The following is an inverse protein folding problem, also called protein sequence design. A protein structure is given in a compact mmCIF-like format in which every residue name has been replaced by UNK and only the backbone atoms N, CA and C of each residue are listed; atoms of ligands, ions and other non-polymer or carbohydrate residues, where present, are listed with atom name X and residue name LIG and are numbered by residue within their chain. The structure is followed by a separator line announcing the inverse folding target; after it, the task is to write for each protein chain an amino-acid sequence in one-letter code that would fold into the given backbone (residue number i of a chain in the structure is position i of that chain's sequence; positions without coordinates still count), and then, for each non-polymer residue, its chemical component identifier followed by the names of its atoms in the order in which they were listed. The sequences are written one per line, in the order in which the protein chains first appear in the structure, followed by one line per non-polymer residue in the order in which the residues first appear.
data_IF_242095300313
#
_entry.id   IF_242095300313
#
_cell.length_a   1.000
_cell.length_b   1.000
_cell.length_c   1.000
_cell.angle_alpha   90.00
_cell.angle_beta   90.00
_cell.angle_gamma   90.00
#
_symmetry.space_group_name_H-M   'P 1'
#
loop_
_entity.id
_entity.type
_entity.pdbx_description
1 polymer ?
#
# COMPACT_ATOMS: atom_id res chain seq x y z
N UNK A 1 15.61 -10.51 28.59
CA UNK A 1 15.53 -11.42 27.82
C UNK A 1 17.21 -11.35 27.02
N UNK A 2 17.95 -12.81 26.71
CA UNK A 2 19.37 -12.50 26.32
C UNK A 2 19.18 -11.58 25.26
N UNK A 3 20.50 -10.59 25.15
CA UNK A 3 20.36 -9.92 24.02
C UNK A 3 21.53 -10.66 22.67
N UNK A 4 21.49 -9.67 21.56
CA UNK A 4 22.52 -10.31 20.54
C UNK A 4 23.09 -9.04 19.90
N UNK A 5 24.33 -8.61 20.11
CA UNK A 5 24.68 -6.90 19.32
C UNK A 5 24.66 -7.67 18.30
N UNK A 6 24.14 -6.94 17.24
CA UNK A 6 24.20 -6.81 16.00
C UNK A 6 24.79 -5.60 15.10
N UNK A 7 25.00 -5.88 14.08
CA UNK A 7 25.69 -4.14 13.33
C UNK A 7 24.59 -3.24 13.27
N UNK A 8 23.03 -3.52 13.09
CA UNK A 8 21.86 -2.70 12.97
C UNK A 8 21.59 -2.84 14.55
N UNK A 9 21.79 -2.84 15.71
CA UNK A 9 21.42 -2.62 17.14
C UNK A 9 21.48 -4.10 17.39
N UNK A 10 20.94 -4.00 19.09
CA UNK A 10 20.45 -5.28 20.14
C UNK A 10 19.58 -5.57 19.87
N UNK A 11 19.33 -7.04 19.85
CA UNK A 11 17.79 -7.79 19.59
C UNK A 11 17.57 -9.03 20.27
N UNK A 12 16.56 -9.18 20.02
CA UNK A 12 16.40 -10.49 21.49
C UNK A 12 16.84 -11.89 20.65
N UNK A 13 17.41 -12.25 21.45
CA UNK A 13 18.15 -14.22 20.84
C UNK A 13 17.40 -15.09 20.69
N UNK A 14 16.26 -14.72 21.29
CA UNK A 14 15.47 -16.35 21.30
C UNK A 14 14.39 -15.86 20.12
N UNK A 15 14.16 -14.73 19.83
CA UNK A 15 13.22 -14.04 18.71
C UNK A 15 13.73 -14.71 17.49
N UNK A 16 15.52 -13.82 17.37
CA UNK A 16 16.59 -14.17 16.60
C UNK A 16 16.76 -15.29 16.29
N UNK A 17 16.60 -16.31 17.11
CA UNK A 17 16.75 -17.61 16.94
C UNK A 17 15.63 -18.22 16.33
N UNK A 18 14.31 -17.96 16.84
CA UNK A 18 13.16 -18.31 16.04
C UNK A 18 13.08 -17.99 14.97
N UNK A 19 12.82 -16.73 14.51
CA UNK A 19 13.36 -16.18 13.11
C UNK A 19 14.30 -16.82 11.91
N UNK A 20 15.51 -17.46 12.43
CA UNK A 20 16.51 -18.08 11.89
C UNK A 20 16.25 -19.15 11.17
N UNK A 21 14.72 -19.78 11.87
CA UNK A 21 14.77 -21.22 11.48
C UNK A 21 13.18 -20.64 10.76
N UNK A 22 12.31 -20.01 10.77
CA UNK A 22 10.86 -19.48 10.15
C UNK A 22 11.05 -18.78 8.98
N UNK A 23 11.42 -17.58 9.21
CA UNK A 23 11.56 -16.43 8.30
C UNK A 23 12.35 -16.63 6.90
N UNK A 24 11.67 -16.73 5.99
CA UNK A 24 12.29 -16.29 4.79
C UNK A 24 12.16 -14.53 4.47
N UNK A 25 13.62 -14.39 4.36
CA UNK A 25 13.46 -12.91 3.50
C UNK A 25 13.51 -12.93 2.66
N UNK A 26 13.11 -13.46 1.47
CA UNK A 26 12.17 -13.11 -0.21
C UNK A 26 11.19 -12.25 0.53
N UNK A 27 9.88 -12.94 1.20
CA UNK A 27 9.23 -12.30 1.73
C UNK A 27 9.43 -10.47 2.01
N UNK A 28 10.53 -9.47 2.11
CA UNK A 28 10.67 -8.61 1.89
C UNK A 28 11.02 -8.00 0.24
N UNK A 29 11.43 -8.53 -0.29
CA UNK A 29 11.28 -8.74 -1.64
C UNK A 29 10.39 -8.48 -2.37
N UNK A 30 9.16 -9.69 -1.80
CA UNK A 30 8.08 -9.58 -2.51
C UNK A 30 7.46 -8.27 -2.28
N UNK A 31 7.75 -8.05 -1.00
CA UNK A 31 6.75 -6.50 -0.25
C UNK A 31 7.48 -5.60 -1.69
N UNK A 32 8.68 -5.40 -2.07
CA UNK A 32 8.78 -4.12 -2.79
C UNK A 32 8.44 -4.77 -4.22
N UNK A 33 8.06 -5.34 -4.65
CA UNK A 33 7.59 -6.19 -5.90
C UNK A 33 5.81 -5.38 -5.97
N UNK A 34 5.11 -5.48 -5.04
CA UNK A 34 4.15 -5.21 -4.46
C UNK A 34 3.98 -4.02 -4.16
N UNK A 35 5.06 -3.16 -3.54
CA UNK A 35 5.03 -1.66 -3.73
C UNK A 35 5.08 -1.22 -5.01
N UNK A 36 6.19 -1.40 -5.81
CA UNK A 36 6.54 -1.12 -7.02
C UNK A 36 5.30 -1.40 -8.36
N UNK A 37 3.90 -2.32 -8.22
CA UNK A 37 3.03 -1.94 -8.84
C UNK A 37 1.66 -0.79 -8.10
N UNK A 38 1.90 -0.62 -6.60
CA UNK A 38 1.14 0.56 -6.26
C UNK A 38 1.81 2.08 -7.12
N UNK A 39 3.37 2.38 -6.79
CA UNK A 39 4.20 3.30 -7.43
C UNK A 39 4.05 3.38 -8.89
N UNK A 40 3.83 2.23 -9.92
CA UNK A 40 3.44 2.05 -11.49
C UNK A 40 2.30 3.09 -11.50
N UNK A 41 0.96 3.14 -10.63
CA UNK A 41 0.22 4.05 -10.52
C UNK A 41 0.14 5.19 -9.99
N UNK A 42 1.09 5.80 -9.49
CA UNK A 42 1.67 6.75 -8.99
C UNK A 42 2.05 7.50 -10.28
N UNK A 43 2.19 7.75 -11.28
CA UNK A 43 2.44 8.38 -12.57
C UNK A 43 1.33 8.73 -12.99
N UNK A 44 1.99 9.75 -14.48
CA UNK A 44 0.50 10.30 -14.62
C UNK A 44 -0.20 9.17 -15.40
N UNK A 45 -1.64 9.50 -15.79
CA UNK A 45 -2.59 8.36 -16.08
C UNK A 45 -2.96 7.70 -15.23
N UNK A 46 -2.62 7.87 -13.68
CA UNK A 46 -2.57 7.14 -12.42
C UNK A 46 -3.64 7.32 -11.63
N UNK A 47 -3.91 6.97 -10.52
CA UNK A 47 -5.06 7.10 -9.30
C UNK A 47 -5.22 8.53 -9.11
N UNK A 48 -4.10 9.47 -9.14
CA UNK A 48 -4.46 11.07 -8.90
C UNK A 48 -4.96 11.46 -9.98
N UNK A 49 -4.99 11.12 -11.22
CA UNK A 49 -6.02 11.74 -12.24
C UNK A 49 -7.14 11.28 -12.58
N UNK A 50 -7.42 9.79 -12.22
CA UNK A 50 -8.55 9.35 -11.81
C UNK A 50 -9.48 10.27 -10.91
N UNK A 51 -8.75 10.48 -9.68
CA UNK A 51 -9.42 11.51 -8.48
C UNK A 51 -9.65 12.56 -9.04
N UNK A 52 -8.89 13.70 -9.76
CA UNK A 52 -9.33 14.74 -9.90
C UNK A 52 -10.59 14.52 -11.14
N UNK A 53 -10.18 13.20 -12.18
CA UNK A 53 -11.70 13.26 -12.98
C UNK A 53 -12.75 13.01 -12.30
N UNK A 54 -13.26 11.99 -11.08
CA UNK A 54 -14.23 12.02 -10.20
C UNK A 54 -14.37 13.45 -9.58
N UNK A 55 -13.57 14.08 -9.01
CA UNK A 55 -13.81 15.61 -8.61
C UNK A 55 -14.56 16.40 -9.07
N UNK A 56 -13.89 16.55 -10.78
CA UNK A 56 -14.85 17.15 -11.71
C UNK A 56 -16.03 17.07 -11.96
N UNK A 57 -16.04 15.50 -12.14
CA UNK A 57 -17.55 15.09 -12.29
C UNK A 57 -18.72 15.14 -11.21
N UNK A 58 -18.30 15.13 -10.11
CA UNK A 58 -18.65 14.95 -8.92
C UNK A 58 -18.82 16.79 -8.65
N UNK A 59 -18.54 17.62 -9.10
CA UNK A 59 -18.14 19.12 -9.01
C UNK A 59 -19.81 19.75 -9.92
N UNK A 60 -19.56 18.49 -10.77
CA UNK A 60 -20.69 19.17 -12.01
C UNK A 60 -22.32 18.81 -11.48
N UNK A 61 -22.09 17.39 -11.13
CA UNK A 61 -23.27 16.95 -10.49
C UNK A 61 -24.09 17.44 -9.24
N UNK A 62 -23.18 17.50 -8.66
CA UNK A 62 -23.51 17.86 -7.16
C UNK A 62 -23.36 19.30 -6.77
N UNK A 63 -22.20 20.09 -7.48
CA UNK A 63 -22.08 21.11 -7.08
C UNK A 63 -22.44 22.28 -7.93
N UNK A 64 -23.57 21.70 -9.16
CA UNK A 64 -23.89 22.30 -10.57
C UNK A 64 -23.12 23.49 -10.94
N UNK A 65 -21.67 22.62 -10.95
CA UNK A 65 -20.67 23.21 -11.06
C UNK A 65 -20.63 23.16 -12.68
N UNK A 66 -20.10 24.13 -14.02
CA UNK A 66 -19.75 23.86 -15.16
C UNK A 66 -18.82 22.57 -15.82
N UNK A 67 -19.02 22.07 -16.99
CA UNK A 67 -18.98 20.89 -17.15
C UNK A 67 -17.03 20.48 -17.06
N UNK A 68 -16.34 20.22 -16.35
CA UNK A 68 -14.85 20.13 -16.37
C UNK A 68 -13.98 19.19 -17.37
N UNK A 69 -15.27 17.88 -17.64
CA UNK A 69 -14.35 16.84 -18.47
C UNK A 69 -15.54 16.28 -19.74
N UNK A 70 -15.24 15.96 -20.67
CA UNK A 70 -16.00 15.31 -22.04
C UNK A 70 -16.73 14.23 -21.24
N UNK A 71 -18.15 14.55 -21.86
CA UNK A 71 -19.52 12.93 -21.72
C UNK A 71 -19.05 11.69 -22.39
N UNK A 72 -18.22 12.09 -23.18
CA UNK A 72 -18.05 10.77 -24.30
C UNK A 72 -17.11 9.60 -23.16
N UNK A 73 -16.46 10.02 -21.90
CA UNK A 73 -15.76 8.94 -21.02
C UNK A 73 -16.68 8.36 -20.53
N UNK A 74 -16.27 7.27 -19.24
CA UNK A 74 -16.79 6.81 -18.36
C UNK A 74 -17.89 7.53 -17.46
N UNK A 75 -18.91 7.26 -17.01
CA UNK A 75 -19.76 7.76 -16.48
C UNK A 75 -19.18 7.91 -14.71
N UNK A 76 -20.52 8.76 -13.89
CA UNK A 76 -19.30 8.88 -13.14
C UNK A 76 -19.97 7.80 -11.82
N UNK A 77 -20.18 6.51 -12.30
CA UNK A 77 -20.74 5.59 -11.14
C UNK A 77 -19.87 4.99 -11.49
N UNK A 78 -19.14 4.78 -12.93
CA UNK A 78 -18.04 3.42 -13.03
C UNK A 78 -16.90 4.26 -12.97
N UNK A 79 -16.37 5.77 -12.92
CA UNK A 79 -15.51 6.29 -12.62
C UNK A 79 -14.94 6.05 -11.20
N UNK A 80 -16.25 5.89 -10.04
CA UNK A 80 -16.43 6.06 -8.71
C UNK A 80 -16.16 4.41 -8.14
N UNK A 81 -16.78 3.11 -9.06
CA UNK A 81 -16.26 2.34 -8.89
C UNK A 81 -14.76 1.66 -9.30
N UNK A 82 -14.44 2.27 -10.49
CA UNK A 82 -12.69 2.12 -11.12
C UNK A 82 -12.01 2.47 -9.45
N UNK A 83 -12.21 3.59 -9.08
CA UNK A 83 -11.50 4.20 -7.96
C UNK A 83 -11.77 3.40 -6.89
N UNK A 84 -12.50 3.13 -6.57
CA UNK A 84 -12.39 2.41 -5.51
C UNK A 84 -11.90 0.37 -5.15
N UNK A 85 -11.84 -0.07 -6.66
CA UNK A 85 -11.28 -0.95 -6.93
C UNK A 85 -10.06 -1.33 -6.55
N UNK A 86 -9.22 0.50 -6.94
CA UNK A 86 -7.91 0.25 -7.24
C UNK A 86 -7.62 0.96 -5.63
N UNK A 87 -8.36 1.35 -5.50
CA UNK A 87 -7.72 1.50 -3.58
C UNK A 87 -8.29 0.46 -2.64
N UNK A 88 -9.06 -0.41 -3.11
CA UNK A 88 -9.61 -1.48 -2.62
C UNK A 88 -7.89 -2.57 -2.77
N UNK A 89 -7.25 -2.93 -3.71
CA UNK A 89 -6.36 -3.22 -4.61
C UNK A 89 -5.06 -2.79 -3.58
N UNK A 90 -4.97 -1.39 -3.34
CA UNK A 90 -4.11 -1.10 -2.39
C UNK A 90 -3.69 -1.41 -1.42
N UNK A 91 -5.36 -1.43 -0.70
CA UNK A 91 -5.39 -1.52 0.93
C UNK A 91 -4.72 -3.01 1.06
N UNK A 92 -5.22 -3.65 -0.23
CA UNK A 92 -5.03 -5.28 0.16
C UNK A 92 -3.71 -5.95 0.18
N UNK A 93 -2.77 -5.14 -1.09
CA UNK A 93 -1.39 -5.13 -0.82
C UNK A 93 -0.36 -4.41 0.15
N UNK A 94 -0.57 -3.22 0.55
CA UNK A 94 -0.24 -3.02 1.88
C UNK A 94 -0.16 -3.47 3.17
N UNK A 95 -1.57 -4.51 3.44
CA UNK A 95 -1.89 -5.26 4.49
C UNK A 95 -1.30 -6.44 4.27
N UNK A 96 -0.86 -7.25 3.17
CA UNK A 96 0.10 -8.16 2.99
C UNK A 96 1.72 -7.71 3.24
N UNK A 97 1.87 -6.68 2.59
CA UNK A 97 3.17 -6.21 3.36
C UNK A 97 3.40 -6.26 4.54
N UNK A 98 2.24 -5.58 5.58
CA UNK A 98 2.45 -5.53 6.96
C UNK A 98 2.34 -6.94 7.31
N UNK A 99 1.54 -7.89 7.27
CA UNK A 99 1.30 -9.18 7.57
C UNK A 99 2.80 -9.60 7.16
N UNK A 100 3.11 -9.32 6.15
CA UNK A 100 5.22 -10.43 5.92
C UNK A 100 5.69 -9.40 6.82
N UNK A 101 5.84 -8.69 7.66
CA UNK A 101 7.49 -7.69 7.92
C UNK A 101 6.65 -7.92 9.39
N UNK A 102 5.49 -8.17 10.20
CA UNK A 102 5.29 -8.05 11.12
C UNK A 102 6.05 -9.18 12.35
N UNK A 103 6.16 -10.29 11.92
CA UNK A 103 7.39 -11.00 12.44
C UNK A 103 8.59 -10.43 13.01
N UNK A 104 8.92 -9.82 12.29
CA UNK A 104 10.23 -8.68 12.30
C UNK A 104 10.50 -7.93 13.62
N UNK A 105 8.93 -7.99 13.81
CA UNK A 105 9.25 -6.86 15.33
C UNK A 105 9.67 -7.53 16.52
N UNK A 106 9.03 -9.09 16.50
CA UNK A 106 9.29 -9.20 17.84
C UNK A 106 10.88 -9.55 17.68
N UNK A 107 11.94 -8.83 17.39
CA UNK A 107 13.37 -8.85 17.39
C UNK A 107 13.75 -7.67 18.64
N UNK A 108 12.47 -6.73 18.71
CA UNK A 108 12.54 -5.98 19.68
C UNK A 108 13.08 -6.71 21.36
N UNK A 109 14.27 -5.58 21.67
CA UNK A 109 14.25 -6.23 23.03
C UNK A 109 13.65 -5.78 23.89
N UNK A 110 13.27 -6.30 25.22
CA UNK A 110 12.17 -5.82 26.36
C UNK A 110 13.08 -4.31 26.58
N UNK A 111 12.03 -3.93 26.90
CA UNK A 111 12.15 -2.10 27.74
C UNK A 111 12.90 -2.42 29.08
#
# INVERSE_FOLDING_TARGET
MPETKTPYGDVDSEALQGLRQSFDTRTILHAVELLDGIRARCAPDGLRDDLLRLHGMAHTVINDASLAYSTDGPTLVEQVDAVLMELGDWLAALERMRQSLEPLEHLSPAD
#
